data_IF_755196174987
#
_entry.id   IF_755196174987
#
_cell.length_a   1.000
_cell.length_b   1.000
_cell.length_c   1.000
_cell.angle_alpha   90.00
_cell.angle_beta   90.00
_cell.angle_gamma   90.00
#
_symmetry.space_group_name_H-M   'P 1'
#
loop_
_entity.id
_entity.type
_entity.pdbx_description
1 polymer ?
#
# COMPACT_ATOMS: atom_id res chain seq x y z
N UNK A 1 -9.01 -16.92 10.69
CA UNK A 1 -8.11 -16.19 9.66
C UNK A 1 -6.78 -16.41 10.79
N UNK A 2 -5.73 -17.29 10.99
CA UNK A 2 -4.57 -17.33 11.81
C UNK A 2 -3.42 -16.44 11.07
N UNK A 3 -3.89 -15.60 9.78
CA UNK A 3 -2.46 -15.12 9.25
C UNK A 3 -1.00 -15.55 8.99
N UNK A 4 -1.57 -17.16 8.58
CA UNK A 4 -0.21 -17.68 8.29
C UNK A 4 -0.24 -17.84 6.64
N UNK A 5 0.78 -17.89 6.20
CA UNK A 5 0.55 -18.74 4.50
C UNK A 5 -0.09 -19.59 4.31
N UNK A 6 -0.94 -19.90 3.72
CA UNK A 6 -1.36 -21.26 3.15
C UNK A 6 -0.44 -21.88 1.91
N UNK A 7 0.28 -20.99 0.63
CA UNK A 7 1.29 -21.59 0.03
C UNK A 7 2.61 -20.20 0.08
N UNK A 8 3.52 -20.80 -0.94
CA UNK A 8 4.33 -19.89 -0.90
C UNK A 8 3.89 -18.69 -1.57
N UNK A 9 4.80 -17.73 -1.09
CA UNK A 9 4.60 -16.40 -1.96
C UNK A 9 4.98 -16.53 -3.65
N UNK A 10 3.86 -15.91 -4.18
CA UNK A 10 4.45 -15.98 -5.89
C UNK A 10 4.78 -14.48 -5.68
N UNK A 11 5.90 -14.39 -6.86
CA UNK A 11 5.96 -12.79 -7.29
C UNK A 11 5.94 -12.98 -8.44
N UNK A 12 5.18 -11.77 -9.40
CA UNK A 12 5.10 -10.98 -10.79
C UNK A 12 5.97 -10.13 -11.01
N UNK A 13 6.24 -9.52 -11.85
CA UNK A 13 6.57 -8.36 -12.48
C UNK A 13 5.65 -7.49 -12.79
N UNK A 14 5.33 -6.11 -11.93
CA UNK A 14 4.24 -5.60 -12.85
C UNK A 14 4.59 -4.98 -14.38
N UNK A 15 3.10 -5.19 -14.84
CA UNK A 15 3.36 -4.70 -16.35
C UNK A 15 3.85 -3.64 -16.56
N UNK A 16 4.28 -3.56 -17.58
CA UNK A 16 5.07 -2.18 -18.19
C UNK A 16 4.12 -1.12 -19.76
N UNK A 17 3.27 -0.80 -19.85
CA UNK A 17 2.30 0.11 -19.32
C UNK A 17 1.62 -0.54 -17.90
N UNK A 18 1.67 -0.08 -16.63
CA UNK A 18 0.76 -0.50 -15.66
C UNK A 18 -0.93 -0.21 -15.96
N UNK A 19 -1.18 -0.46 -16.66
CA UNK A 19 -2.62 -0.32 -17.76
C UNK A 19 -3.72 -1.31 -16.95
N UNK A 20 -5.02 -0.68 -16.32
CA UNK A 20 -5.92 -1.78 -15.89
C UNK A 20 -6.06 -3.21 -16.77
N UNK A 21 -5.72 -2.94 -17.96
CA UNK A 21 -6.13 -4.00 -18.73
C UNK A 21 -4.77 -4.94 -18.88
N UNK A 22 -3.28 -4.47 -18.93
CA UNK A 22 -2.36 -5.27 -18.26
C UNK A 22 -2.27 -5.76 -17.11
N UNK A 23 -2.71 -5.03 -15.81
CA UNK A 23 -2.53 -5.57 -14.11
C UNK A 23 -3.52 -6.44 -14.24
N UNK A 24 -4.99 -6.59 -15.20
CA UNK A 24 -6.41 -7.49 -15.13
C UNK A 24 -5.74 -9.13 -15.74
N UNK A 25 -4.34 -9.05 -16.98
CA UNK A 25 -4.39 -9.93 -17.84
C UNK A 25 -3.17 -10.73 -16.36
N UNK A 26 -2.64 -9.90 -15.84
CA UNK A 26 -1.37 -10.36 -14.89
C UNK A 26 -2.34 -10.98 -13.73
N UNK A 27 -3.17 -10.59 -13.46
CA UNK A 27 -4.12 -11.24 -12.06
C UNK A 27 -4.70 -12.61 -12.40
N UNK A 28 -5.50 -12.74 -13.75
CA UNK A 28 -5.84 -13.72 -14.41
C UNK A 28 -4.79 -15.22 -14.24
N UNK A 29 -3.60 -14.75 -14.73
CA UNK A 29 -2.36 -15.75 -14.35
C UNK A 29 -2.23 -16.55 -13.38
N UNK A 30 -2.08 -15.03 -12.30
CA UNK A 30 -1.54 -15.53 -11.23
C UNK A 30 -3.08 -16.59 -10.43
N UNK A 31 -4.04 -16.24 -10.69
CA UNK A 31 -5.17 -16.51 -10.13
C UNK A 31 -5.47 -17.72 -10.42
N UNK A 32 -4.91 -18.75 -11.95
CA UNK A 32 -5.15 -19.46 -12.57
C UNK A 32 -4.29 -20.63 -12.09
N UNK A 33 -2.93 -19.77 -11.95
CA UNK A 33 -1.51 -20.65 -11.32
C UNK A 33 -2.22 -20.89 -9.89
N UNK A 34 -2.73 -20.76 -8.99
CA UNK A 34 -2.53 -20.95 -7.74
C UNK A 34 -3.97 -22.08 -7.82
N UNK A 35 -5.12 -21.82 -8.86
CA UNK A 35 -6.02 -22.46 -8.76
C UNK A 35 -7.03 -21.63 -7.68
N UNK A 36 -7.11 -20.67 -7.96
CA UNK A 36 -7.95 -19.64 -6.41
C UNK A 36 -9.47 -19.56 -7.05
N UNK A 37 -10.39 -20.32 -5.83
CA UNK A 37 -11.62 -20.03 -6.50
C UNK A 37 -12.33 -18.85 -5.01
N UNK A 38 -12.68 -17.82 -5.44
CA UNK A 38 -13.35 -17.25 -3.85
C UNK A 38 -12.66 -15.28 -4.35
N UNK A 39 -12.91 -14.54 -3.17
CA UNK A 39 -13.13 -13.46 -2.83
C UNK A 39 -11.68 -13.39 -2.83
N UNK A 40 -11.21 -12.27 -3.34
CA UNK A 40 -9.79 -11.95 -3.62
C UNK A 40 -9.47 -10.18 -2.98
N UNK A 41 -8.40 -10.04 -1.66
CA UNK A 41 -7.98 -8.82 -1.40
C UNK A 41 -7.00 -8.73 -2.24
N UNK A 42 -6.55 -7.49 -2.88
CA UNK A 42 -5.82 -6.40 -3.14
C UNK A 42 -5.64 -4.96 -2.49
N UNK A 43 -4.27 -5.17 -2.04
CA UNK A 43 -3.60 -3.94 -1.90
C UNK A 43 -2.94 -3.63 -3.04
N UNK A 44 -3.37 -1.76 -2.83
CA UNK A 44 -2.90 -1.13 -4.46
C UNK A 44 -2.54 0.36 -4.32
N UNK A 45 -1.61 -0.21 -4.79
CA UNK A 45 -0.76 2.01 -5.16
C UNK A 45 -1.34 3.12 -5.19
N UNK A 46 -2.56 3.22 -4.77
CA UNK A 46 -3.35 4.23 -4.91
C UNK A 46 -4.59 4.98 -4.11
N UNK A 47 -4.75 5.74 -3.59
CA UNK A 47 -6.27 6.24 -2.90
C UNK A 47 -7.30 5.38 -3.34
N UNK A 48 -7.86 4.88 -2.55
CA UNK A 48 -9.16 3.68 -2.63
C UNK A 48 -10.01 4.11 -2.07
N UNK A 49 -11.28 4.28 -2.51
CA UNK A 49 -12.59 4.55 -2.12
C UNK A 49 -13.77 4.55 -2.89
N UNK A 50 -14.30 3.53 -1.84
CA UNK A 50 -15.36 2.69 -2.75
C UNK A 50 -14.77 2.01 -3.77
N UNK A 51 -13.59 1.03 -3.86
CA UNK A 51 -13.29 0.97 -4.79
C UNK A 51 -13.05 1.13 -5.87
N UNK A 52 -12.91 2.59 -5.97
CA UNK A 52 -12.41 3.37 -7.06
C UNK A 52 -11.03 3.79 -6.78
N UNK A 53 -10.19 4.11 -8.04
CA UNK A 53 -9.07 4.96 -7.68
C UNK A 53 -8.57 5.77 -7.82
N UNK A 54 -8.81 6.74 -6.80
CA UNK A 54 -8.45 8.16 -6.79
C UNK A 54 -7.30 9.16 -7.22
N UNK A 55 -6.33 7.87 -7.06
CA UNK A 55 -4.91 8.61 -7.34
C UNK A 55 -3.93 7.95 -8.41
N UNK A 56 -2.72 7.91 -9.08
CA UNK A 56 -2.18 6.88 -9.55
C UNK A 56 -0.59 7.60 -9.93
N UNK A 57 0.27 7.09 -9.02
CA UNK A 57 1.04 7.82 -8.41
C UNK A 57 2.46 6.72 -8.99
N UNK A 58 1.94 4.99 -8.95
CA UNK A 58 3.26 4.14 -9.54
C UNK A 58 2.32 3.27 -10.37
N UNK A 59 1.29 3.36 -11.17
CA UNK A 59 0.25 3.06 -12.19
C UNK A 59 -0.01 4.21 -13.27
N UNK A 60 -0.72 3.40 -14.45
CA UNK A 60 -0.72 4.33 -15.25
C UNK A 60 -2.24 4.98 -14.68
N UNK A 61 -2.59 6.47 -15.61
CA UNK A 61 -3.28 7.49 -14.67
C UNK A 61 -4.70 7.01 -15.27
N UNK A 62 -4.72 6.43 -16.00
CA UNK A 62 -6.16 5.55 -16.53
C UNK A 62 -6.89 4.98 -15.31
N UNK A 63 -6.30 4.59 -14.27
CA UNK A 63 -6.38 4.27 -12.94
C UNK A 63 -7.44 5.65 -12.24
N UNK A 64 -7.22 6.31 -12.33
CA UNK A 64 -7.86 7.55 -12.23
C UNK A 64 -9.22 7.80 -12.14
N UNK A 65 -10.26 7.81 -11.62
CA UNK A 65 -11.69 7.59 -11.17
C UNK A 65 -12.31 6.16 -12.00
N UNK A 66 -11.47 5.28 -11.89
CA UNK A 66 -11.85 3.98 -12.46
C UNK A 66 -12.68 3.05 -11.28
N UNK A 67 -13.44 2.51 -11.48
CA UNK A 67 -14.32 1.41 -10.65
C UNK A 67 -13.21 0.19 -10.63
N UNK A 68 -12.20 0.76 -9.84
CA UNK A 68 -11.14 -1.07 -10.47
C UNK A 68 -11.27 -1.79 -9.53
N UNK A 69 -12.29 -2.20 -8.16
CA UNK A 69 -12.57 -2.92 -7.93
C UNK A 69 -13.42 -3.47 -8.46
N UNK A 70 -14.82 -3.15 -9.29
CA UNK A 70 -15.28 -3.67 -10.19
C UNK A 70 -14.77 -4.50 -11.43
N UNK A 71 -13.90 -3.83 -11.97
CA UNK A 71 -13.37 -3.95 -13.25
C UNK A 71 -12.14 -4.69 -13.01
N UNK A 72 -11.92 -4.87 -12.23
CA UNK A 72 -10.74 -6.49 -12.02
C UNK A 72 -11.88 -7.61 -11.32
N UNK A 73 -12.85 -7.30 -10.90
CA UNK A 73 -13.91 -8.50 -10.21
C UNK A 73 -14.34 -8.75 -11.84
N UNK A 74 -15.00 -8.12 -12.63
CA UNK A 74 -15.57 -8.66 -14.06
C UNK A 74 -14.61 -9.00 -15.17
N UNK A 75 -12.92 -8.77 -15.21
CA UNK A 75 -11.88 -9.41 -15.92
C UNK A 75 -11.92 -10.68 -15.03
N UNK A 76 -11.82 -11.02 -13.68
CA UNK A 76 -11.55 -12.13 -13.57
C UNK A 76 -12.08 -13.49 -13.21
N UNK A 77 -13.75 -12.82 -13.09
CA UNK A 77 -14.89 -13.45 -12.85
C UNK A 77 -14.66 -13.71 -11.13
N UNK A 78 -13.57 -13.07 -10.05
CA UNK A 78 -13.74 -13.27 -8.54
C UNK A 78 -14.29 -12.10 -8.28
N UNK A 79 -14.54 -12.06 -7.10
CA UNK A 79 -15.16 -10.91 -6.01
C UNK A 79 -14.13 -10.31 -5.91
N UNK A 80 -13.58 -9.22 -6.08
CA UNK A 80 -12.09 -8.40 -5.32
C UNK A 80 -12.87 -7.29 -4.64
N UNK A 81 -12.23 -7.50 -3.79
CA UNK A 81 -11.96 -6.20 -2.67
C UNK A 81 -10.29 -5.66 -2.73
N UNK A 82 -10.88 -4.08 -2.54
CA UNK A 82 -9.47 -3.13 -2.84
C UNK A 82 -9.69 -2.07 -1.91
N UNK A 83 -8.19 -2.54 -1.60
CA UNK A 83 -7.39 -0.87 -0.50
C UNK A 83 -6.39 -0.04 -0.43
N UNK A 84 -5.58 0.76 -0.41
CA UNK A 84 -4.54 1.28 -0.53
C UNK A 84 -3.34 0.18 0.09
N UNK A 85 -2.79 -0.17 -0.49
CA UNK A 85 -1.52 -0.86 0.17
C UNK A 85 -1.05 -1.02 1.06
N UNK A 86 -0.29 0.73 1.28
CA UNK A 86 -0.26 0.84 3.00
C UNK A 86 -1.27 0.72 4.58
N UNK A 87 -2.74 0.83 3.46
CA UNK A 87 -3.51 0.51 4.92
C UNK A 87 -3.75 -1.26 4.81
N UNK A 88 -3.46 -1.73 3.53
CA UNK A 88 -3.70 -3.75 3.74
C UNK A 88 -2.24 -3.91 4.64
N UNK A 89 -1.40 -3.35 4.54
CA UNK A 89 0.03 -3.92 5.76
C UNK A 89 -0.74 -3.16 6.97
N UNK A 90 -0.95 -2.17 7.38
CA UNK A 90 -1.61 -1.62 8.17
C UNK A 90 -2.54 -2.68 8.84
N UNK A 91 -3.23 -3.10 8.21
CA UNK A 91 -4.31 -3.94 8.72
C UNK A 91 -4.38 -5.35 8.89
N UNK A 92 -2.76 -5.51 8.37
CA UNK A 92 -2.32 -7.37 8.23
C UNK A 92 -1.54 -6.76 10.22
N UNK A 93 -0.72 -5.87 10.32
CA UNK A 93 -0.47 -5.43 11.73
C UNK A 93 -0.77 -5.15 12.64
N UNK A 94 -2.63 -4.72 12.33
CA UNK A 94 -3.13 -4.53 13.57
C UNK A 94 -3.59 -5.98 13.91
N UNK A 95 -3.84 -6.78 13.26
CA UNK A 95 -4.67 -8.18 13.27
C UNK A 95 -3.70 -9.26 13.69
N UNK A 96 -2.34 -9.22 13.23
CA UNK A 96 -1.19 -10.47 13.33
C UNK A 96 0.04 -9.84 14.04
N UNK A 97 0.50 -8.62 13.83
CA UNK A 97 1.35 -8.01 14.27
C UNK A 97 1.59 -7.43 15.53
N UNK A 98 2.37 -6.30 15.48
CA UNK A 98 3.10 -5.18 16.56
C UNK A 98 1.64 -4.34 17.35
N UNK A 99 0.99 -4.38 15.98
CA UNK A 99 -0.47 -3.31 16.70
C UNK A 99 -1.86 -4.05 16.93
N UNK A 100 -1.47 -5.39 17.19
CA UNK A 100 -2.57 -5.95 17.99
C UNK A 100 -2.54 -5.80 19.07
N UNK A 101 -4.36 -5.50 19.79
CA UNK A 101 -4.65 -5.57 21.07
C UNK A 101 -4.04 -3.87 21.68
N UNK A 102 -3.69 -3.32 20.53
CA UNK A 102 -3.15 -1.78 21.30
C UNK A 102 -4.73 -1.20 20.83
N UNK A 103 -4.47 -0.43 22.14
CA UNK A 103 -6.30 0.38 22.36
C UNK A 103 -5.48 2.01 21.26
N UNK A 104 -6.53 2.70 21.16
CA UNK A 104 -6.29 4.19 21.16
C UNK A 104 -5.62 4.25 19.63
N UNK A 105 -4.85 5.53 19.34
CA UNK A 105 -4.29 5.79 18.28
C UNK A 105 -3.49 4.20 17.80
N UNK A 106 -3.28 4.15 16.68
CA UNK A 106 -1.96 3.34 16.18
C UNK A 106 -1.77 3.94 15.18
N UNK A 107 -0.38 4.21 14.67
CA UNK A 107 0.13 4.86 13.69
C UNK A 107 1.31 3.78 12.89
N UNK A 108 1.02 2.67 11.61
CA UNK A 108 1.78 1.92 11.34
C UNK A 108 2.72 3.01 9.65
N UNK A 109 4.08 2.80 9.88
CA UNK A 109 4.69 3.60 9.23
C UNK A 109 5.55 2.27 7.67
N UNK A 110 4.91 2.45 6.88
CA UNK A 110 5.54 0.86 5.71
C UNK A 110 6.67 2.23 5.08
N UNK A 111 8.22 1.59 5.60
CA UNK A 111 9.41 2.45 4.46
C UNK A 111 9.81 1.17 3.28
N UNK A 112 9.96 1.95 2.70
CA UNK A 112 10.50 1.50 1.68
C UNK A 112 10.70 2.35 0.40
N UNK A 113 10.26 2.01 -1.01
CA UNK A 113 10.22 3.35 -2.14
C UNK A 113 9.50 4.15 -1.72
N UNK A 114 8.75 4.56 -0.92
CA UNK A 114 8.00 5.43 -0.50
C UNK A 114 8.11 5.48 0.95
N UNK A 115 7.38 6.48 1.53
CA UNK A 115 6.44 6.12 3.20
C UNK A 115 5.17 6.31 2.97
N UNK A 116 4.99 5.10 3.05
CA UNK A 116 3.50 4.46 3.20
C UNK A 116 2.42 4.63 4.73
N UNK A 117 1.48 4.95 5.05
CA UNK A 117 1.10 5.48 6.33
C UNK A 117 -0.36 4.35 6.59
N UNK A 118 -1.16 4.00 7.48
CA UNK A 118 -1.90 3.30 8.33
C UNK A 118 -2.12 3.88 9.38
N UNK A 119 -2.87 4.64 9.36
CA UNK A 119 -3.84 5.12 10.72
C UNK A 119 -5.09 4.79 11.25
N UNK A 120 -4.91 4.23 12.57
CA UNK A 120 -5.99 3.70 13.39
C UNK A 120 -6.84 4.19 14.30
N UNK A 121 -7.66 4.17 14.72
CA UNK A 121 -8.20 4.83 16.23
C UNK A 121 -9.02 3.56 16.83
N UNK A 122 -9.09 2.88 17.79
CA UNK A 122 -9.77 2.23 18.30
C UNK A 122 -9.59 0.74 17.92
N UNK A 123 -8.94 0.68 16.83
CA UNK A 123 -8.79 -0.69 16.09
C UNK A 123 -9.65 -0.49 14.64
N UNK A 124 -10.06 0.97 14.37
CA UNK A 124 -10.54 0.70 13.31
C UNK A 124 -9.36 1.86 12.39
N UNK A 125 -9.61 1.27 10.74
CA UNK A 125 -8.91 2.11 10.17
C UNK A 125 -9.47 3.02 9.93
N UNK A 126 -8.49 4.46 9.98
CA UNK A 126 -8.65 5.54 8.97
C UNK A 126 -8.02 5.48 7.31
N UNK A 127 -9.24 5.15 6.63
CA UNK A 127 -8.59 4.76 5.61
C UNK A 127 -7.75 5.86 4.35
N UNK A 128 -6.47 5.94 3.77
CA UNK A 128 -6.21 7.03 2.74
C UNK A 128 -5.87 8.01 3.55
N UNK A 129 -4.97 7.90 4.31
CA UNK A 129 -4.21 9.52 5.39
C UNK A 129 -3.13 9.91 4.34
N UNK A 130 -1.97 8.55 3.79
CA UNK A 130 -1.55 9.95 2.94
C UNK A 130 -0.45 10.33 3.58
N UNK A 131 0.03 9.97 4.74
CA UNK A 131 0.88 10.49 5.70
C UNK A 131 2.10 10.91 5.31
N UNK A 132 2.78 10.02 4.27
CA UNK A 132 4.09 10.31 3.63
C UNK A 132 4.27 11.12 2.52
N UNK A 133 3.17 12.17 2.38
CA UNK A 133 3.16 13.12 1.73
C UNK A 133 2.87 14.54 1.96
N UNK A 134 3.05 14.93 3.48
CA UNK A 134 3.19 16.12 4.40
C UNK A 134 4.53 16.78 3.85
N UNK A 135 4.39 17.38 3.94
CA UNK A 135 5.28 18.86 3.91
C UNK A 135 6.15 18.86 5.33
N UNK A 136 7.38 19.00 5.13
CA UNK A 136 8.27 18.85 6.67
C UNK A 136 8.74 20.58 6.83
N UNK A 137 9.10 20.48 8.12
CA UNK A 137 9.49 22.13 8.13
C UNK A 137 10.39 22.38 7.49
N UNK A 138 11.30 21.75 6.88
CA UNK A 138 12.60 22.47 5.58
C UNK A 138 11.87 22.16 4.17
N UNK A 139 10.12 22.38 4.10
CA UNK A 139 9.46 22.74 2.87
C UNK A 139 9.79 21.38 1.76
N UNK A 140 10.51 20.55 2.38
CA UNK A 140 10.29 18.84 1.47
C UNK A 140 8.94 18.08 1.97
N UNK A 141 8.47 17.20 0.72
CA UNK A 141 7.73 16.25 1.14
C UNK A 141 8.59 14.91 2.03
N UNK A 142 7.99 14.79 2.84
CA UNK A 142 8.40 13.27 3.82
C UNK A 142 8.87 12.72 3.22
N UNK A 143 8.01 12.00 1.99
CA UNK A 143 8.65 10.77 1.27
C UNK A 143 10.10 10.94 0.63
N UNK A 144 10.25 12.28 -0.02
CA UNK A 144 11.23 12.35 -0.85
C UNK A 144 12.09 12.77 -0.07
N UNK A 145 12.17 13.04 1.29
CA UNK A 145 13.05 13.11 2.33
C UNK A 145 13.99 12.05 3.27
N UNK A 146 12.46 11.03 3.89
CA UNK A 146 12.76 10.27 4.39
C UNK A 146 13.13 8.68 3.96
N UNK A 147 11.94 8.51 2.74
CA UNK A 147 12.60 7.10 2.40
C UNK A 147 13.56 6.52 2.95
N UNK A 148 13.40 5.17 2.01
CA UNK A 148 14.11 4.27 2.51
C UNK A 148 15.04 4.56 0.61
N UNK A 149 14.34 5.02 -0.40
CA UNK A 149 14.36 5.08 -1.47
C UNK A 149 15.76 6.12 -1.76
N UNK A 150 15.35 7.20 -0.81
CA UNK A 150 16.46 8.13 -0.82
C UNK A 150 17.46 8.05 0.13
N UNK A 151 17.49 7.04 0.86
CA UNK A 151 18.52 6.85 1.68
C UNK A 151 19.61 5.83 0.82
N UNK A 152 19.38 5.24 -0.34
CA UNK A 152 20.20 4.17 -0.95
C UNK A 152 20.60 5.49 -2.29
N UNK A 153 19.64 6.20 -2.77
CA UNK A 153 20.31 6.94 -3.87
C UNK A 153 20.89 8.05 -3.83
N UNK A 154 20.86 8.39 -2.22
CA UNK A 154 21.85 9.52 -2.15
C UNK A 154 23.02 9.13 -1.29
N UNK A 155 23.21 7.96 -0.96
CA UNK A 155 24.06 7.00 -0.03
C UNK A 155 24.38 7.18 1.31
N UNK A 156 22.94 7.62 1.93
CA UNK A 156 22.89 8.17 3.12
C UNK A 156 23.69 7.25 3.99
N UNK A 157 24.58 7.68 4.96
CA UNK A 157 24.60 6.51 6.16
C UNK A 157 23.57 6.26 7.14
N UNK A 158 23.40 5.40 7.88
CA UNK A 158 22.14 5.06 8.59
C UNK A 158 21.76 6.38 9.50
N UNK A 159 22.97 6.95 10.56
CA UNK A 159 22.75 8.00 10.82
C UNK A 159 21.82 8.99 10.41
N UNK A 160 22.41 9.68 9.52
CA UNK A 160 22.32 11.02 8.74
C UNK A 160 20.55 10.45 8.11
N UNK A 161 20.24 9.31 7.84
CA UNK A 161 18.93 8.98 7.42
C UNK A 161 18.05 8.99 8.70
N UNK A 162 18.65 8.15 10.06
CA UNK A 162 17.65 8.04 10.86
C UNK A 162 17.23 9.72 11.69
N UNK A 163 18.16 10.67 11.36
CA UNK A 163 18.08 12.01 11.74
C UNK A 163 16.66 12.46 10.84
N UNK A 164 16.57 12.63 9.48
CA UNK A 164 15.82 12.48 8.42
C UNK A 164 14.53 11.98 9.09
N UNK A 165 14.21 10.50 9.29
CA UNK A 165 13.11 9.97 9.50
C UNK A 165 12.79 10.25 10.92
N UNK A 166 13.72 10.76 11.90
CA UNK A 166 13.15 11.46 13.44
C UNK A 166 12.52 13.31 12.84
N UNK A 167 13.34 13.88 12.17
CA UNK A 167 12.23 14.97 11.36
C UNK A 167 10.79 14.89 11.01
N UNK A 168 10.53 13.58 10.24
CA UNK A 168 9.30 13.26 9.46
C UNK A 168 8.38 12.91 10.93
N UNK A 169 8.89 12.05 11.98
CA UNK A 169 8.24 11.38 12.95
C UNK A 169 7.88 12.50 14.05
N UNK A 170 8.91 13.91 14.19
CA UNK A 170 8.56 14.59 15.27
C UNK A 170 7.20 15.36 14.39
N UNK A 171 7.22 15.36 13.20
CA UNK A 171 6.04 16.25 12.69
C UNK A 171 5.13 15.73 12.74
N UNK A 172 4.35 14.68 12.24
CA UNK A 172 3.04 13.60 12.75
C UNK A 172 2.65 13.86 14.05
#
# INVERSE_FOLDING_TARGET
>A
TTGELVSERTRVETPRPATPEAIGKTLKTVIAEHKWKGPIGMGFPAAIQHGIARTAANVDKSFIGLAAAEYFSKATGQTIYMANDADVAGMAEMRFGAGKDNPGVVLIITIGTGLGTALFSEGHLMPNTELGHVYLSNGVEAERYASEAVRVTKDLKWKDWGERLNLYLTTM
#
